data_IF_909018090747
#
_entry.id   IF_909018090747
#
_cell.length_a   1.000
_cell.length_b   1.000
_cell.length_c   1.000
_cell.angle_alpha   90.00
_cell.angle_beta   90.00
_cell.angle_gamma   90.00
#
_symmetry.space_group_name_H-M   'P 1'
#
loop_
_entity.id
_entity.type
_entity.pdbx_description
1 polymer ?
#
# COMPACT_ATOMS: atom_id res chain seq x y z
N UNK A 1 -31.74 -0.71 -15.88
CA UNK A 1 -30.22 -0.05 -15.35
C UNK A 1 -29.27 -1.05 -15.17
N UNK A 2 -28.54 -1.55 -15.56
CA UNK A 2 -27.32 -2.58 -14.73
C UNK A 2 -26.28 -1.64 -13.97
N UNK A 3 -26.56 -1.49 -13.03
CA UNK A 3 -25.47 -0.79 -12.00
C UNK A 3 -24.09 -1.97 -12.38
N UNK A 4 -23.09 -0.92 -13.20
CA UNK A 4 -22.16 -1.82 -13.85
C UNK A 4 -20.93 -1.53 -12.86
N UNK A 5 -21.03 -1.15 -11.50
CA UNK A 5 -20.13 -0.12 -10.38
C UNK A 5 -19.48 -1.31 -9.84
N UNK A 6 -18.17 -1.74 -10.13
CA UNK A 6 -16.99 -2.83 -9.22
C UNK A 6 -16.60 -1.82 -8.42
N UNK A 7 -17.49 -2.90 -7.10
CA UNK A 7 -17.34 -2.63 -5.71
C UNK A 7 -16.35 -2.77 -5.14
N UNK A 8 -15.66 -2.87 -4.24
CA UNK A 8 -14.74 -3.65 -2.89
C UNK A 8 -15.08 -3.33 -1.82
N UNK A 9 -15.19 -4.67 -0.71
CA UNK A 9 -15.07 -4.39 0.83
C UNK A 9 -13.90 -3.98 1.39
N UNK A 10 -13.60 -3.05 2.29
CA UNK A 10 -12.71 -3.25 2.82
C UNK A 10 -12.51 -2.95 4.24
N UNK A 11 -11.66 -3.57 5.20
CA UNK A 11 -11.96 -3.96 6.51
C UNK A 11 -11.16 -2.80 6.98
N UNK A 12 -11.59 -1.53 7.62
CA UNK A 12 -11.31 -0.55 8.15
C UNK A 12 -10.74 -0.68 9.63
N UNK A 13 -10.52 -1.60 10.47
CA UNK A 13 -10.00 -2.10 11.73
C UNK A 13 -8.43 -2.06 11.20
N UNK A 14 -7.85 -1.92 10.08
CA UNK A 14 -6.35 -2.94 9.69
C UNK A 14 -5.65 -1.37 9.25
N UNK A 15 -4.43 -1.75 9.63
CA UNK A 15 -3.19 -0.47 9.19
C UNK A 15 -3.27 -1.14 7.72
N UNK A 16 -3.31 -0.72 7.07
CA UNK A 16 -3.15 -0.93 5.16
C UNK A 16 -3.13 0.06 4.29
N UNK A 17 -2.24 0.50 2.95
CA UNK A 17 -2.44 1.17 2.19
C UNK A 17 -3.19 0.57 1.07
N UNK A 18 -4.22 0.68 0.65
CA UNK A 18 -5.17 0.24 -0.48
C UNK A 18 -4.70 0.98 -1.89
N UNK A 19 -4.67 0.39 -3.11
CA UNK A 19 -4.16 0.85 -4.56
C UNK A 19 -5.47 0.25 -4.98
N UNK A 20 -5.89 0.72 -6.11
CA UNK A 20 -7.15 0.86 -7.10
C UNK A 20 -6.24 1.08 -8.58
N UNK A 21 -6.08 0.10 -9.64
CA UNK A 21 -5.72 0.45 -10.49
C UNK A 21 -6.66 -0.60 -11.93
N UNK A 22 -6.96 -0.53 -12.73
CA UNK A 22 -8.07 -0.89 -13.63
C UNK A 22 -9.00 -1.58 -13.21
N UNK A 23 -9.70 -1.49 -12.12
CA UNK A 23 -10.14 -2.21 -11.84
C UNK A 23 -9.86 -3.14 -10.52
N UNK A 24 -8.70 -3.53 -10.56
CA UNK A 24 -8.14 -4.20 -9.55
C UNK A 24 -7.46 -3.19 -8.12
N UNK A 25 -7.87 -3.91 -6.98
CA UNK A 25 -7.78 -3.63 -5.80
C UNK A 25 -6.45 -4.53 -5.28
N UNK A 26 -5.54 -3.81 -5.18
CA UNK A 26 -4.39 -4.49 -4.43
C UNK A 26 -4.28 -3.79 -3.01
N UNK A 27 -4.15 -4.54 -1.92
CA UNK A 27 -3.90 -4.26 -0.13
C UNK A 27 -2.68 -3.80 -0.03
N UNK A 28 -1.66 -3.32 0.81
CA UNK A 28 -0.43 -3.16 0.99
C UNK A 28 -0.40 -2.75 2.62
N UNK A 29 0.07 -4.00 3.17
CA UNK A 29 0.36 -3.95 4.48
C UNK A 29 1.60 -3.47 5.01
N UNK A 30 1.65 -2.75 6.28
CA UNK A 30 3.57 -2.19 6.20
C UNK A 30 4.53 -3.38 6.58
N UNK A 31 5.43 -3.40 6.00
CA UNK A 31 6.49 -4.12 6.74
C UNK A 31 7.24 -3.84 8.16
N UNK A 32 7.42 -4.89 9.07
CA UNK A 32 7.87 -3.97 10.40
C UNK A 32 8.74 -2.85 10.38
N UNK A 33 9.68 -3.03 9.62
CA UNK A 33 10.61 -1.79 8.99
C UNK A 33 10.51 -1.89 7.91
N UNK A 34 9.86 0.09 7.45
CA UNK A 34 10.23 0.04 5.56
C UNK A 34 9.63 1.04 4.96
N UNK A 35 9.72 1.39 3.73
CA UNK A 35 9.45 2.57 2.92
C UNK A 35 8.69 1.91 2.13
N UNK A 36 7.32 2.23 1.74
CA UNK A 36 6.35 2.07 0.50
C UNK A 36 6.45 3.42 -0.31
N UNK A 37 6.64 3.24 -1.91
CA UNK A 37 6.86 4.63 -2.15
C UNK A 37 6.08 4.49 -3.55
N UNK A 38 4.73 5.41 -3.59
CA UNK A 38 3.47 5.09 -4.68
C UNK A 38 4.21 5.93 -6.15
N UNK A 39 4.47 5.90 -7.10
CA UNK A 39 4.56 6.33 -8.43
C UNK A 39 3.78 6.38 -8.92
N UNK A 40 3.83 7.88 -9.56
CA UNK A 40 2.38 8.28 -9.95
C UNK A 40 2.86 8.66 -11.65
N UNK A 41 1.99 8.34 -12.66
CA UNK A 41 1.97 8.71 -14.00
C UNK A 41 0.81 8.96 -14.62
N UNK A 42 0.41 10.07 -15.32
CA UNK A 42 -0.98 10.42 -15.76
C UNK A 42 -2.11 10.20 -14.60
N UNK A 43 -1.70 10.81 -13.98
CA UNK A 43 -2.93 10.78 -12.49
C UNK A 43 -3.03 9.67 -12.16
N UNK A 44 -2.32 8.61 -12.56
CA UNK A 44 -2.75 7.29 -12.67
C UNK A 44 -1.45 6.91 -11.69
N UNK A 45 -1.88 5.49 -10.57
CA UNK A 45 -0.63 4.61 -9.84
C UNK A 45 -0.03 4.14 -10.58
N UNK A 46 1.29 4.40 -11.78
CA UNK A 46 2.03 3.28 -12.05
C UNK A 46 2.80 1.88 -11.45
N UNK A 47 3.24 2.43 -10.36
CA UNK A 47 4.23 1.70 -9.34
C UNK A 47 4.02 1.67 -7.90
N UNK A 48 4.40 0.75 -7.25
CA UNK A 48 4.24 0.82 -5.83
C UNK A 48 5.83 0.02 -5.72
N UNK A 49 6.84 0.84 -5.01
CA UNK A 49 8.54 0.49 -4.80
C UNK A 49 8.34 0.21 -3.24
N UNK A 50 8.89 -1.22 -3.16
CA UNK A 50 8.28 -1.59 -1.24
C UNK A 50 10.00 -1.97 -1.13
N UNK A 51 10.26 -0.92 -0.01
CA UNK A 51 11.83 -1.60 0.29
C UNK A 51 12.02 -1.62 1.77
N UNK A 52 12.45 -2.76 1.88
CA UNK A 52 12.36 -2.83 3.50
C UNK A 52 13.67 -1.93 4.31
N UNK A 53 13.90 -1.82 5.84
CA UNK A 53 14.79 -1.20 6.26
C UNK A 53 15.25 -1.82 7.23
N UNK A 54 16.79 -2.32 7.52
CA UNK A 54 16.78 -2.54 8.47
C UNK A 54 17.86 -1.85 9.01
N UNK A 55 17.44 -1.55 10.40
CA UNK A 55 17.59 -0.20 11.22
C UNK A 55 18.84 -0.79 11.54
N UNK A 56 20.21 -0.56 11.40
CA UNK A 56 21.45 -1.08 11.89
C UNK A 56 21.98 -0.99 13.17
N UNK A 57 21.41 0.88 13.90
CA UNK A 57 22.41 0.61 15.07
C UNK A 57 20.83 1.40 15.88
N UNK A 58 20.72 1.26 17.16
CA UNK A 58 19.52 1.45 18.52
C UNK A 58 19.58 0.12 19.24
N UNK A 59 20.61 -0.95 19.26
CA UNK A 59 20.62 -1.72 20.57
C UNK A 59 21.50 -1.16 21.81
N UNK A 60 21.07 0.30 22.36
CA UNK A 60 22.10 -0.06 23.36
C UNK A 60 20.49 0.53 24.31
N UNK A 61 19.92 -0.90 25.01
CA UNK A 61 19.33 -1.32 25.93
C UNK A 61 20.07 -0.30 27.53
N UNK A 62 19.20 0.59 27.54
CA UNK A 62 19.64 1.07 28.77
C UNK A 62 18.85 0.30 30.04
#
# INVERSE_FOLDING_TARGET
>A
MHDNTTKAVINLTEDAAYVVKKGKLTKITAREHGQDVIIWKNGQVLDVDRNERIRIEGQEVI
#
